data_IF_716033968735
#
_entry.id   IF_716033968735
#
_cell.length_a   1.000
_cell.length_b   1.000
_cell.length_c   1.000
_cell.angle_alpha   90.00
_cell.angle_beta   90.00
_cell.angle_gamma   90.00
#
_symmetry.space_group_name_H-M   'P 1'
#
loop_
_entity.id
_entity.type
_entity.pdbx_description
1 polymer ?
#
# COMPACT_ATOMS: atom_id res chain seq x y z
N UNK A 1 -0.20 -8.68 -8.96
CA UNK A 1 -0.70 -8.17 -7.95
C UNK A 1 -2.14 -8.60 -8.40
N UNK A 2 -2.52 -8.39 -9.99
CA UNK A 2 -3.78 -8.73 -10.72
C UNK A 2 -3.91 -9.98 -10.67
N UNK A 3 -2.79 -10.94 -11.50
CA UNK A 3 -2.52 -12.41 -11.06
C UNK A 3 -3.09 -13.12 -9.61
N UNK A 4 -2.90 -12.45 -8.54
CA UNK A 4 -3.14 -12.48 -7.17
C UNK A 4 -5.10 -12.43 -7.06
N UNK A 5 -5.12 -11.18 -7.41
CA UNK A 5 -6.57 -10.43 -7.28
C UNK A 5 -7.39 -11.72 -8.01
N UNK A 6 -7.46 -11.95 -9.16
CA UNK A 6 -7.78 -12.88 -10.00
C UNK A 6 -7.74 -14.33 -9.39
N UNK A 7 -7.40 -15.17 -8.59
CA UNK A 7 -7.55 -16.26 -7.81
C UNK A 7 -9.57 -16.25 -7.39
N UNK A 8 -9.36 -15.42 -6.47
CA UNK A 8 -10.98 -14.74 -6.16
C UNK A 8 -12.37 -14.51 -7.17
N UNK A 9 -13.09 -14.98 -6.53
CA UNK A 9 -14.49 -14.90 -7.62
C UNK A 9 -14.53 -15.42 -8.94
N UNK A 10 -14.21 -16.93 -9.24
CA UNK A 10 -14.09 -17.37 -10.74
C UNK A 10 -15.45 -17.82 -11.48
N UNK A 11 -15.58 -18.14 -12.41
CA UNK A 11 -16.51 -18.11 -13.39
C UNK A 11 -17.92 -16.91 -12.92
N UNK A 12 -17.82 -15.88 -12.52
CA UNK A 12 -19.07 -15.46 -12.29
C UNK A 12 -19.27 -15.43 -10.69
N UNK A 13 -18.34 -16.67 -9.47
CA UNK A 13 -18.50 -16.57 -8.07
C UNK A 13 -18.20 -15.24 -7.94
N UNK A 14 -19.09 -14.98 -6.07
CA UNK A 14 -18.61 -13.68 -5.59
C UNK A 14 -17.55 -13.39 -4.90
N UNK A 15 -16.32 -12.75 -4.91
CA UNK A 15 -15.41 -13.19 -4.12
C UNK A 15 -14.33 -11.44 -4.22
N UNK A 16 -14.27 -11.38 -2.79
CA UNK A 16 -12.94 -10.22 -2.30
C UNK A 16 -11.80 -10.55 -2.26
N UNK A 17 -11.08 -9.44 -2.94
CA UNK A 17 -9.64 -9.66 -2.24
C UNK A 17 -8.86 -8.30 -1.72
N UNK A 18 -8.05 -8.08 -0.55
CA UNK A 18 -7.66 -6.82 -0.10
C UNK A 18 -6.31 -6.88 -0.02
N UNK A 19 -5.47 -6.23 -0.20
CA UNK A 19 -3.98 -5.80 0.28
C UNK A 19 -3.65 -5.04 1.48
N UNK A 20 -2.86 -5.67 1.86
CA UNK A 20 -2.10 -4.72 3.48
C UNK A 20 -1.07 -4.53 2.74
N UNK A 21 -0.83 -3.24 3.09
CA UNK A 21 0.95 -2.71 2.68
C UNK A 21 1.20 -1.77 4.37
N UNK A 22 2.84 -2.11 4.60
CA UNK A 22 3.60 -1.11 5.42
C UNK A 22 4.39 -0.30 4.56
N UNK A 23 4.66 0.88 5.41
CA UNK A 23 5.41 2.14 5.07
C UNK A 23 6.78 1.02 5.34
N UNK A 24 7.00 -0.10 5.99
CA UNK A 24 8.16 -0.50 5.98
C UNK A 24 8.66 -1.52 4.71
N UNK A 25 7.75 -1.88 4.19
CA UNK A 25 8.10 -3.14 3.05
C UNK A 25 8.69 -2.59 1.95
N UNK A 26 9.56 -3.54 1.26
CA UNK A 26 10.91 -3.67 0.46
C UNK A 26 10.25 -2.47 -0.81
N UNK A 27 9.41 -2.31 -1.52
CA UNK A 27 8.99 -1.62 -2.59
C UNK A 27 9.23 -0.21 -1.67
N UNK A 28 8.44 -0.37 -0.60
CA UNK A 28 8.57 0.76 -0.33
C UNK A 28 9.65 1.77 0.60
N UNK A 29 10.59 1.12 0.87
CA UNK A 29 11.73 1.47 1.32
C UNK A 29 13.09 1.93 -0.10
N UNK A 30 12.54 1.14 -1.03
CA UNK A 30 13.48 1.55 -2.60
C UNK A 30 12.93 3.09 -2.84
N UNK A 31 11.68 3.79 -2.34
CA UNK A 31 10.99 5.03 -2.43
C UNK A 31 11.41 5.77 -0.51
N UNK A 32 10.85 6.77 -0.96
CA UNK A 32 11.17 8.01 -0.13
C UNK A 32 9.97 7.80 1.42
N UNK A 33 10.25 6.54 1.70
CA UNK A 33 9.06 5.71 2.70
C UNK A 33 9.52 6.89 3.60
N UNK A 34 11.05 7.04 4.35
CA UNK A 34 11.60 7.50 5.17
C UNK A 34 10.45 9.01 5.89
N UNK A 35 10.79 9.73 4.35
CA UNK A 35 9.65 11.03 4.42
C UNK A 35 8.64 10.80 5.19
N UNK A 36 7.70 10.23 4.74
CA UNK A 36 6.53 9.45 5.09
C UNK A 36 6.39 8.87 6.77
N UNK A 37 6.84 7.97 6.63
CA UNK A 37 7.45 7.67 8.15
C UNK A 37 7.50 8.75 8.93
N UNK A 38 8.46 9.38 8.74
CA UNK A 38 8.84 10.55 9.72
C UNK A 38 7.69 12.12 9.90
N UNK A 39 6.92 11.95 9.02
CA UNK A 39 5.85 13.04 8.99
C UNK A 39 4.70 12.40 9.87
N UNK A 40 4.25 10.91 9.86
CA UNK A 40 3.43 10.08 10.36
C UNK A 40 4.02 10.22 11.96
N UNK A 41 4.93 9.43 12.11
CA UNK A 41 5.48 9.01 13.63
C UNK A 41 5.69 11.24 14.29
N UNK A 42 5.97 12.03 13.82
CA UNK A 42 5.61 13.21 14.33
C UNK A 42 4.15 14.09 14.30
N UNK A 43 3.27 13.22 13.76
CA UNK A 43 1.85 13.75 13.65
C UNK A 43 1.18 12.81 14.68
N UNK A 44 1.86 11.81 15.41
CA UNK A 44 1.85 10.33 16.10
C UNK A 44 0.59 10.02 15.90
N UNK A 45 0.80 9.55 14.72
CA UNK A 45 -0.22 8.28 14.12
C UNK A 45 -0.03 7.18 15.01
N UNK A 46 -0.84 6.25 15.59
CA UNK A 46 -0.74 4.94 15.95
C UNK A 46 -0.70 4.02 15.02
N UNK A 47 0.20 3.00 15.51
CA UNK A 47 0.79 2.24 14.47
C UNK A 47 -0.45 1.25 14.21
N UNK A 48 -1.73 1.12 14.86
CA UNK A 48 -2.63 0.22 14.50
C UNK A 48 -3.32 0.59 13.71
N UNK A 49 -3.83 1.91 13.34
CA UNK A 49 -4.59 2.91 12.45
C UNK A 49 -4.37 2.84 11.10
N UNK A 50 -5.39 2.14 10.45
CA UNK A 50 -5.06 2.31 8.99
C UNK A 50 -4.78 3.90 8.24
N UNK A 51 -3.56 4.09 7.58
CA UNK A 51 -3.38 4.92 7.16
C UNK A 51 -4.35 5.51 5.69
N UNK A 52 -5.37 6.24 5.79
CA UNK A 52 -6.25 6.77 4.65
C UNK A 52 -5.64 8.34 4.60
N UNK A 53 -4.47 8.03 3.59
CA UNK A 53 -4.28 9.43 2.77
C UNK A 53 -4.00 9.33 1.47
N UNK A 54 -4.81 10.29 0.72
CA UNK A 54 -4.41 10.21 -0.83
C UNK A 54 -3.09 10.86 -1.23
N UNK A 55 -2.01 11.36 -0.30
CA UNK A 55 -0.64 11.25 -1.27
C UNK A 55 -0.43 10.29 -0.77
N UNK A 56 -0.47 9.66 0.39
CA UNK A 56 0.37 8.14 0.72
C UNK A 56 -0.41 6.71 -0.63
N UNK A 57 -1.40 7.12 -0.93
CA UNK A 57 -2.15 6.18 -1.78
C UNK A 57 -0.88 6.17 -3.23
N UNK A 58 -1.06 7.61 -3.69
CA UNK A 58 -0.61 7.87 -4.56
C UNK A 58 0.89 7.99 -4.71
N UNK A 59 1.47 7.98 -3.62
CA UNK A 59 3.15 7.54 -3.77
C UNK A 59 3.51 6.05 -3.71
N UNK A 60 2.32 5.42 -3.24
CA UNK A 60 2.61 3.56 -3.31
C UNK A 60 2.49 3.25 -4.48
N UNK A 61 1.41 3.92 -5.67
CA UNK A 61 0.54 3.71 -7.08
C UNK A 61 1.89 3.99 -7.67
N UNK A 62 2.97 5.16 -7.74
CA UNK A 62 4.33 5.54 -8.38
C UNK A 62 5.17 4.69 -8.55
N UNK A 63 5.71 4.55 -7.02
CA UNK A 63 6.46 3.33 -7.09
C UNK A 63 6.70 2.09 -7.69
N UNK A 64 5.21 1.64 -7.68
CA UNK A 64 4.91 0.52 -8.33
C UNK A 64 4.91 0.81 -9.78
N UNK A 65 4.53 1.76 -10.62
CA UNK A 65 4.76 1.81 -11.59
C UNK A 65 6.39 2.64 -12.25
N UNK A 66 7.24 2.20 -11.08
CA UNK A 66 8.62 2.54 -11.48
C UNK A 66 9.28 1.27 -11.53
N UNK A 67 9.27 0.52 -10.73
CA UNK A 67 9.68 -1.29 -10.73
C UNK A 67 9.49 -1.67 -11.84
N UNK A 68 7.81 -1.64 -12.19
CA UNK A 68 7.24 -2.59 -13.41
C UNK A 68 7.72 -1.32 -14.61
#
# INVERSE_FOLDING_TARGET
DNQLRGRSGRQGDPGESRFYLSLGDDLMRLFKAQMVERVMSMANVPDDVPIENKMVTRAIASAQSQVE
#
